data_IF_927557974214
#
_entry.id   IF_927557974214
#
_cell.length_a   1.000
_cell.length_b   1.000
_cell.length_c   1.000
_cell.angle_alpha   90.00
_cell.angle_beta   90.00
_cell.angle_gamma   90.00
#
_symmetry.space_group_name_H-M   'P 1'
#
loop_
_entity.id
_entity.type
_entity.pdbx_description
1 polymer ?
#
# COMPACT_ATOMS: atom_id res chain seq x y z
N UNK A 1 -21.35 -25.86 -2.61
CA UNK A 1 -22.39 -25.09 -2.88
C UNK A 1 -21.21 -23.95 -3.23
N UNK A 2 -21.18 -23.70 -4.36
CA UNK A 2 -20.58 -22.12 -4.47
C UNK A 2 -20.78 -20.77 -4.45
N UNK A 3 -20.86 -20.23 -3.26
CA UNK A 3 -20.97 -18.97 -3.20
C UNK A 3 -20.44 -18.66 -4.52
N UNK A 4 -21.02 -18.06 -5.22
CA UNK A 4 -21.05 -17.19 -6.35
C UNK A 4 -20.83 -15.24 -5.82
N UNK A 5 -19.84 -15.03 -5.22
CA UNK A 5 -19.26 -13.61 -5.00
C UNK A 5 -19.57 -13.00 -6.07
N UNK A 6 -21.17 -12.09 -6.84
CA UNK A 6 -21.29 -11.86 -7.45
C UNK A 6 -22.27 -10.52 -7.04
N UNK A 7 -22.78 -10.26 -5.66
CA UNK A 7 -23.39 -9.57 -5.46
C UNK A 7 -22.01 -7.89 -4.87
N UNK A 8 -21.13 -7.20 -5.52
CA UNK A 8 -21.03 -6.41 -4.18
C UNK A 8 -21.79 -5.67 -4.29
N UNK A 9 -22.48 -5.31 -2.87
CA UNK A 9 -23.48 -4.46 -2.56
C UNK A 9 -23.21 -3.30 -3.28
N UNK A 10 -24.62 -3.14 -3.85
CA UNK A 10 -25.12 -2.01 -4.54
C UNK A 10 -24.53 -0.59 -4.21
N UNK A 11 -25.43 -0.35 -2.64
CA UNK A 11 -24.74 0.10 -1.97
C UNK A 11 -23.29 1.21 -1.66
N UNK A 12 -22.47 -0.48 -1.78
CA UNK A 12 -20.87 0.15 -1.57
C UNK A 12 -19.98 0.95 -2.76
N UNK A 13 -20.95 0.64 -3.99
CA UNK A 13 -20.39 1.14 -5.20
C UNK A 13 -21.58 2.82 -5.58
N UNK A 14 -22.58 3.29 -4.63
CA UNK A 14 -23.00 4.15 -4.58
C UNK A 14 -22.26 5.13 -4.31
N UNK A 15 -22.04 4.66 -2.65
CA UNK A 15 -21.18 5.75 -1.80
C UNK A 15 -19.81 5.69 -2.15
N UNK A 16 -19.34 5.02 -2.99
CA UNK A 16 -17.92 4.99 -3.96
C UNK A 16 -17.87 6.23 -5.16
N UNK A 17 -19.26 6.18 -6.13
CA UNK A 17 -19.58 7.10 -6.61
C UNK A 17 -19.65 8.83 -5.83
N UNK A 18 -20.22 8.63 -4.67
CA UNK A 18 -20.77 9.87 -4.27
C UNK A 18 -19.60 10.14 -3.89
N UNK A 19 -18.34 9.50 -2.77
CA UNK A 19 -17.15 9.69 -2.98
C UNK A 19 -16.09 10.60 -4.05
N UNK A 20 -16.61 9.74 -4.75
CA UNK A 20 -15.82 10.35 -6.25
C UNK A 20 -15.79 11.45 -6.46
N UNK A 21 -17.41 12.01 -6.44
CA UNK A 21 -17.96 13.42 -6.85
C UNK A 21 -17.66 14.56 -5.73
N UNK A 22 -17.52 14.08 -4.45
CA UNK A 22 -17.27 14.86 -3.74
C UNK A 22 -15.82 15.32 -3.44
N UNK A 23 -15.14 14.63 -3.94
CA UNK A 23 -13.87 14.55 -3.60
C UNK A 23 -12.80 14.63 -5.47
N UNK A 24 -13.71 15.40 -6.20
CA UNK A 24 -13.11 15.28 -7.39
C UNK A 24 -11.83 15.67 -8.14
N UNK A 25 -11.15 16.39 -6.88
CA UNK A 25 -9.85 17.33 -6.91
C UNK A 25 -8.63 15.78 -6.53
N UNK A 26 -9.18 15.04 -6.46
CA UNK A 26 -7.95 13.75 -5.80
C UNK A 26 -8.76 12.51 -6.93
N UNK A 27 -9.81 12.64 -7.66
CA UNK A 27 -10.38 11.70 -8.54
C UNK A 27 -10.34 12.18 -9.41
N UNK A 28 -10.02 12.65 -10.29
CA UNK A 28 -9.61 13.41 -11.69
C UNK A 28 -10.33 12.78 -12.61
N UNK A 29 -11.11 12.80 -13.93
CA UNK A 29 -11.25 11.79 -14.93
C UNK A 29 -9.62 11.04 -15.28
N UNK A 30 -8.38 11.56 -15.32
CA UNK A 30 -6.93 11.02 -15.29
C UNK A 30 -6.89 10.26 -14.06
N UNK A 31 -7.27 10.26 -13.26
CA UNK A 31 -7.08 9.47 -12.02
C UNK A 31 -7.88 8.31 -12.27
N UNK A 32 -8.93 8.73 -12.36
CA UNK A 32 -9.70 7.13 -12.34
C UNK A 32 -8.90 6.41 -13.66
N UNK A 33 -8.78 6.93 -15.11
CA UNK A 33 -8.65 5.94 -15.85
C UNK A 33 -7.12 5.42 -15.69
N UNK A 34 -6.41 6.17 -14.94
CA UNK A 34 -5.03 5.55 -14.37
C UNK A 34 -5.00 3.84 -13.55
N UNK A 35 -6.21 4.21 -12.49
CA UNK A 35 -6.69 3.37 -11.47
C UNK A 35 -7.37 1.98 -12.11
N UNK A 36 -8.17 2.06 -13.41
CA UNK A 36 -8.63 1.35 -14.43
C UNK A 36 -7.49 0.67 -15.06
N UNK A 37 -6.30 1.42 -15.60
CA UNK A 37 -5.50 0.68 -16.10
C UNK A 37 -4.46 0.13 -15.21
N UNK A 38 -4.57 0.60 -13.81
CA UNK A 38 -3.63 -0.40 -13.09
C UNK A 38 -4.37 -1.76 -12.70
N UNK A 39 -5.88 -1.67 -12.73
CA UNK A 39 -6.05 -3.03 -12.76
C UNK A 39 -6.41 -3.96 -13.37
N UNK A 40 -6.63 -3.26 -14.78
CA UNK A 40 -6.34 -4.14 -15.63
C UNK A 40 -5.14 -4.79 -15.80
N UNK A 41 -3.98 -4.21 -15.77
CA UNK A 41 -2.61 -4.77 -16.20
C UNK A 41 -2.32 -5.45 -14.86
N UNK A 42 -2.65 -5.48 -13.78
CA UNK A 42 -1.97 -6.01 -12.88
C UNK A 42 -3.19 -6.70 -11.76
N UNK A 43 -4.04 -6.76 -11.95
CA UNK A 43 -5.34 -7.21 -11.29
C UNK A 43 -6.15 -8.52 -11.56
N UNK A 44 -5.88 -8.92 -12.74
CA UNK A 44 -5.63 -10.59 -12.92
C UNK A 44 -7.30 -10.69 -12.92
N UNK A 45 -7.81 -11.01 -12.22
CA UNK A 45 -9.52 -11.13 -12.25
C UNK A 45 -10.24 -10.10 -12.15
N UNK A 46 -9.77 -8.91 -11.95
CA UNK A 46 -10.24 -7.68 -11.98
C UNK A 46 -10.98 -7.92 -13.74
N UNK A 47 -12.10 -7.95 -14.21
CA UNK A 47 -12.91 -7.38 -15.00
C UNK A 47 -13.30 -5.66 -15.32
N UNK A 48 -13.05 -5.32 -16.38
CA UNK A 48 -13.59 -4.10 -16.67
C UNK A 48 -15.37 -3.95 -16.62
N UNK A 49 -15.70 -4.24 -15.50
CA UNK A 49 -17.02 -3.46 -14.91
C UNK A 49 -16.79 -1.96 -14.54
N UNK A 50 -17.16 -1.22 -15.49
CA UNK A 50 -16.70 0.51 -14.42
C UNK A 50 -17.02 0.73 -12.80
N UNK A 51 -18.19 -0.14 -12.29
CA UNK A 51 -18.39 0.00 -11.17
C UNK A 51 -17.52 -0.70 -10.08
N UNK A 52 -16.21 -1.46 -10.58
CA UNK A 52 -15.34 -2.09 -9.86
C UNK A 52 -14.43 -0.67 -8.74
N UNK A 53 -14.05 0.13 -9.75
CA UNK A 53 -13.40 1.36 -9.31
C UNK A 53 -14.13 2.21 -8.47
N UNK A 54 -15.30 2.03 -8.38
CA UNK A 54 -16.08 2.91 -7.10
C UNK A 54 -15.71 1.63 -5.83
N UNK A 55 -15.85 0.60 -6.36
CA UNK A 55 -15.74 -0.14 -5.08
C UNK A 55 -14.44 -0.08 -4.81
N UNK A 56 -13.39 0.17 -5.07
CA UNK A 56 -12.14 0.56 -4.68
C UNK A 56 -12.41 1.82 -3.84
N UNK A 57 -13.10 2.29 -4.77
CA UNK A 57 -12.80 4.20 -3.87
C UNK A 57 -13.54 4.30 -2.62
N UNK A 58 -14.38 3.30 -2.17
CA UNK A 58 -14.96 2.56 -1.24
C UNK A 58 -14.30 1.88 -0.32
N UNK A 59 -13.48 1.14 -0.48
CA UNK A 59 -12.81 0.05 0.20
C UNK A 59 -11.55 1.03 0.40
N UNK A 60 -10.79 1.84 0.17
CA UNK A 60 -9.84 2.73 0.24
C UNK A 60 -10.02 3.53 1.25
N UNK A 61 -11.83 4.30 1.16
CA UNK A 61 -11.95 5.38 2.27
C UNK A 61 -12.09 4.65 3.74
N UNK A 62 -12.87 3.37 3.38
CA UNK A 62 -13.30 2.74 4.78
C UNK A 62 -12.50 2.15 5.10
N UNK A 63 -11.09 1.16 4.85
CA UNK A 63 -10.42 0.57 4.95
C UNK A 63 -9.03 0.95 5.06
N UNK A 64 -8.72 2.02 4.45
CA UNK A 64 -6.90 2.54 3.96
C UNK A 64 -6.21 1.56 3.04
N UNK A 65 -7.17 0.63 2.57
CA UNK A 65 -5.97 0.11 1.05
C UNK A 65 -5.98 1.06 0.25
N UNK A 66 -4.75 0.43 -0.36
CA UNK A 66 -3.91 1.02 -1.70
C UNK A 66 -4.20 0.37 -2.74
N UNK A 67 -4.20 0.07 -4.32
CA UNK A 67 -4.85 -0.45 -5.11
C UNK A 67 -3.30 -1.62 -4.66
N UNK A 68 -2.43 -1.39 -4.77
CA UNK A 68 -2.03 -2.79 -4.59
C UNK A 68 -2.22 -3.99 -3.75
N UNK A 69 -2.61 -3.18 -1.84
CA UNK A 69 -3.05 -4.32 -1.09
C UNK A 69 -4.84 -4.83 -1.73
N UNK A 70 -5.45 -3.59 -2.00
CA UNK A 70 -6.62 -4.17 -2.72
C UNK A 70 -6.68 -5.45 -3.61
N UNK A 71 -5.67 -5.54 -4.87
CA UNK A 71 -5.30 -6.56 -5.77
C UNK A 71 -4.71 -7.79 -5.03
N UNK A 72 -3.51 -7.30 -3.88
CA UNK A 72 -2.53 -8.74 -3.47
C UNK A 72 -3.91 -9.55 -2.21
N UNK A 73 -4.84 -8.56 -1.77
CA UNK A 73 -5.61 -9.56 -0.18
C UNK A 73 -6.56 -9.68 -1.37
N UNK A 74 -6.90 -9.20 -2.44
CA UNK A 74 -8.21 -10.02 -2.83
C UNK A 74 -9.60 -9.55 -2.13
N UNK A 75 -9.42 -7.83 -2.05
CA UNK A 75 -10.43 -7.20 -1.13
C UNK A 75 -11.97 -6.78 -1.56
N UNK A 76 -12.21 -6.95 -3.03
CA UNK A 76 -13.21 -7.23 -3.63
C UNK A 76 -14.39 -8.22 -3.16
N UNK A 77 -13.42 -9.44 -3.14
CA UNK A 77 -14.22 -10.95 -2.84
C UNK A 77 -14.15 -10.90 -1.07
N UNK A 78 -14.04 -10.09 -0.34
CA UNK A 78 -14.14 -9.92 0.88
C UNK A 78 -15.26 -9.76 1.86
N UNK A 79 -15.95 -9.76 2.92
CA UNK A 79 -16.93 -9.21 3.19
C UNK A 79 -16.26 -8.33 4.63
N UNK A 80 -16.88 -7.35 4.94
CA UNK A 80 -16.99 -6.55 5.83
C UNK A 80 -16.04 -6.78 6.82
N UNK A 81 -16.27 -8.02 7.05
CA UNK A 81 -15.58 -8.84 8.96
C UNK A 81 -14.23 -8.85 8.10
N UNK A 82 -14.35 -9.46 7.65
CA UNK A 82 -12.76 -9.88 7.21
C UNK A 82 -11.77 -9.19 6.64
N UNK A 83 -12.89 -7.75 5.70
CA UNK A 83 -11.89 -6.37 5.26
C UNK A 83 -10.92 -5.73 6.63
N UNK A 84 -12.06 -5.97 7.79
CA UNK A 84 -11.82 -5.42 8.82
C UNK A 84 -10.52 -5.95 9.70
N UNK A 85 -10.05 -7.03 9.32
CA UNK A 85 -9.02 -7.47 10.13
C UNK A 85 -8.05 -7.34 9.28
N UNK A 86 -7.74 -6.43 8.22
CA UNK A 86 -6.28 -6.58 7.68
C UNK A 86 -5.78 -5.37 8.02
N UNK A 87 -4.44 -4.53 8.21
CA UNK A 87 -3.70 -4.10 8.44
C UNK A 87 -2.93 -3.33 7.42
N UNK A 88 -3.71 -2.27 6.97
CA UNK A 88 -3.70 -1.74 6.12
C UNK A 88 -2.96 -0.41 5.63
N UNK A 89 -2.60 -0.11 4.30
CA UNK A 89 -1.41 1.00 3.97
C UNK A 89 -1.77 2.03 5.29
N UNK A 90 -2.82 2.66 5.13
CA UNK A 90 -2.93 3.87 5.79
C UNK A 90 -3.02 3.63 7.21
N UNK A 91 -3.65 2.31 7.63
CA UNK A 91 -4.05 2.08 9.02
C UNK A 91 -2.98 1.76 10.03
N UNK A 92 -2.06 0.89 9.25
CA UNK A 92 -0.73 1.02 9.57
C UNK A 92 0.15 1.83 10.60
N UNK A 93 -0.28 3.53 10.23
CA UNK A 93 0.51 4.49 10.54
C UNK A 93 -0.30 4.54 11.85
N UNK A 94 -0.62 4.68 12.70
CA UNK A 94 -1.56 4.61 13.91
C UNK A 94 -1.38 3.83 14.30
N UNK A 95 -0.65 2.21 14.25
CA UNK A 95 -0.29 1.08 14.93
C UNK A 95 1.24 1.48 15.08
N UNK A 96 2.11 2.62 14.39
CA UNK A 96 3.36 2.86 14.41
C UNK A 96 3.38 4.02 15.48
N UNK A 97 2.88 5.05 14.99
CA UNK A 97 2.59 6.13 16.69
C UNK A 97 2.69 5.52 17.82
N UNK A 98 1.73 4.21 17.84
CA UNK A 98 2.01 3.87 19.43
C UNK A 98 2.57 2.61 19.96
N UNK A 99 3.45 2.32 19.02
CA UNK A 99 3.77 0.74 18.72
C UNK A 99 5.29 1.08 19.37
N UNK A 100 5.95 2.39 18.07
CA UNK A 100 6.94 2.60 17.78
C UNK A 100 7.30 4.00 18.79
N UNK A 101 8.66 3.74 19.98
CA UNK A 101 9.64 4.61 20.64
C UNK A 101 9.66 5.36 19.79
N UNK A 102 8.78 6.79 19.83
CA UNK A 102 9.91 8.22 19.18
C UNK A 102 10.73 8.48 19.38
N UNK A 103 11.94 7.80 20.21
CA UNK A 103 13.53 8.41 19.86
C UNK A 103 14.12 7.08 19.31
N UNK A 104 13.70 6.42 18.87
CA UNK A 104 14.27 5.12 18.07
C UNK A 104 13.93 5.14 16.73
N UNK A 105 12.80 5.93 16.24
CA UNK A 105 12.14 5.87 14.76
C UNK A 105 13.00 6.45 14.11
N UNK A 106 13.70 7.40 14.73
CA UNK A 106 15.22 7.60 13.40
C UNK A 106 16.22 6.74 12.61
N UNK A 107 16.52 5.80 13.91
CA UNK A 107 17.33 4.57 13.60
C UNK A 107 16.59 3.74 12.48
N UNK A 108 15.15 3.43 12.67
CA UNK A 108 14.56 2.91 11.25
C UNK A 108 14.84 3.66 10.15
N UNK A 109 14.79 4.86 9.62
CA UNK A 109 15.10 5.88 8.78
C UNK A 109 15.88 5.74 8.37
N UNK A 110 16.99 5.53 8.85
CA UNK A 110 18.47 5.68 8.38
C UNK A 110 19.07 4.10 8.13
N UNK A 111 18.80 3.43 7.03
CA UNK A 111 19.33 2.01 7.03
C UNK A 111 20.87 1.57 7.81
N UNK A 112 21.27 2.70 7.52
CA UNK A 112 22.99 2.52 7.93
C UNK A 112 23.02 2.75 9.19
N UNK A 113 22.37 3.63 10.02
CA UNK A 113 22.27 3.63 11.27
C UNK A 113 21.67 2.19 11.92
N UNK A 114 20.78 1.93 11.49
CA UNK A 114 19.71 0.82 11.73
C UNK A 114 20.71 -0.60 11.46
N UNK A 115 21.76 -0.98 10.79
CA UNK A 115 22.38 -1.49 9.94
C UNK A 115 23.66 -1.86 11.49
N UNK A 116 24.06 -0.43 11.68
CA UNK A 116 25.25 -0.40 12.79
C UNK A 116 24.80 -0.74 14.19
N UNK A 117 23.89 -0.14 14.52
CA UNK A 117 22.67 -0.98 15.62
C UNK A 117 22.74 -2.22 16.00
N UNK A 118 22.50 -3.11 14.65
CA UNK A 118 21.90 -4.50 14.16
C UNK A 118 23.27 -5.45 13.66
N UNK A 119 24.56 -4.90 13.47
CA UNK A 119 25.63 -5.22 12.93
C UNK A 119 25.52 -6.52 13.19
N UNK A 120 25.43 -6.76 14.82
CA UNK A 120 25.96 -8.30 15.42
C UNK A 120 25.56 -9.34 15.13
N UNK A 121 24.06 -8.81 14.44
CA UNK A 121 22.61 -9.77 13.38
C UNK A 121 23.04 -9.62 12.15
N UNK A 122 23.69 -9.18 11.54
CA UNK A 122 24.03 -9.08 10.09
C UNK A 122 25.32 -10.21 9.75
N UNK A 123 24.83 -10.79 8.54
CA UNK A 123 25.89 -11.61 8.05
C UNK A 123 26.88 -10.68 7.01
N UNK A 124 26.40 -9.74 6.70
CA UNK A 124 26.73 -8.94 5.33
C UNK A 124 27.60 -7.85 6.23
N UNK A 125 28.54 -7.09 5.76
CA UNK A 125 28.84 -5.84 6.25
C UNK A 125 28.40 -4.56 4.70
N UNK A 126 27.99 -3.54 5.54
CA UNK A 126 27.85 -2.23 4.93
C UNK A 126 28.38 -1.59 4.46
N UNK A 127 28.29 -0.45 4.06
CA UNK A 127 29.22 0.65 3.64
C UNK A 127 28.18 2.18 3.78
N UNK A 128 28.64 3.15 3.83
CA UNK A 128 28.05 4.36 3.94
C UNK A 128 28.80 5.01 2.87
N UNK A 129 28.50 5.60 1.46
CA UNK A 129 28.43 6.11 0.60
C UNK A 129 27.96 7.69 0.12
N UNK A 130 28.19 8.50 0.90
CA UNK A 130 27.42 9.92 0.42
C UNK A 130 27.60 10.93 -0.38
N UNK A 131 29.29 10.99 -0.52
CA UNK A 131 29.40 11.72 -1.84
C UNK A 131 30.64 11.01 -3.05
N UNK A 132 31.04 11.60 -3.53
CA UNK A 132 31.98 11.28 -4.33
C UNK A 132 33.79 11.17 -3.85
N UNK A 133 33.74 11.45 -2.59
CA UNK A 133 34.95 11.15 -1.95
C UNK A 133 35.30 10.08 -1.38
N UNK A 134 33.81 9.55 -1.29
CA UNK A 134 33.62 7.79 -0.63
C UNK A 134 33.41 6.58 -1.87
N UNK A 135 34.31 6.86 -2.94
CA UNK A 135 34.16 6.02 -4.11
C UNK A 135 35.35 5.07 -3.99
N UNK A 136 36.86 5.79 -3.45
CA UNK A 136 37.67 4.91 -2.87
C UNK A 136 37.10 3.54 -1.66
N UNK A 137 36.26 4.32 -0.70
CA UNK A 137 35.76 3.25 0.15
C UNK A 137 34.79 1.99 -0.46
N UNK A 138 34.02 2.77 -1.68
CA UNK A 138 32.95 1.81 -2.18
C UNK A 138 33.72 0.92 -3.30
N UNK A 139 34.96 1.51 -4.05
CA UNK A 139 35.81 0.41 -5.08
C UNK A 139 36.35 -0.82 -3.87
N UNK A 140 36.90 -0.39 -2.42
CA UNK A 140 37.70 -1.33 -2.08
C UNK A 140 36.54 -2.40 -1.30
N UNK A 141 35.43 -1.83 -0.96
CA UNK A 141 34.47 -2.53 -0.26
C UNK A 141 33.47 -3.99 -1.61
N UNK A 142 33.89 -3.12 -2.67
CA UNK A 142 33.35 -4.56 -4.27
C UNK A 142 34.81 -5.42 -4.31
N UNK A 143 35.22 -5.19 -3.53
CA UNK A 143 36.86 -6.12 -4.46
C UNK A 143 36.76 -7.24 -3.54
#
# INVERSE_FOLDING_TARGET
MELRITDVPCEMIEIGKQIVSEKRYLYTDEELENLRHYFTVFGGDYTDDGDFIYQYVYDHWMYGVNSEEEHTYRFKNKTHAEKSEYLTWDNRFQYYAVLNNKKDIHILDNKYEAYLKLKKYYKREAILVSDKEDLNIFRDFVK
#
